data_IF_409046279566
#
_entry.id   IF_409046279566
#
_cell.length_a   1.000
_cell.length_b   1.000
_cell.length_c   1.000
_cell.angle_alpha   90.00
_cell.angle_beta   90.00
_cell.angle_gamma   90.00
#
_symmetry.space_group_name_H-M   'P 1'
#
loop_
_entity.id
_entity.type
_entity.pdbx_description
1 polymer ?
#
# COMPACT_ATOMS: atom_id res chain seq x y z
N UNK A 1 -16.43 -24.74 -41.68
CA UNK A 1 -15.11 -25.58 -41.32
C UNK A 1 -15.81 -25.65 -39.23
N UNK A 2 -15.37 -26.42 -39.42
CA UNK A 2 -15.51 -26.80 -37.47
C UNK A 2 -14.47 -26.64 -37.16
N UNK A 3 -15.16 -25.76 -35.80
CA UNK A 3 -13.82 -25.96 -34.80
C UNK A 3 -14.56 -26.62 -33.42
N UNK A 4 -14.18 -28.29 -33.84
CA UNK A 4 -14.19 -28.67 -32.72
C UNK A 4 -12.81 -29.04 -32.06
N UNK A 5 -13.01 -29.70 -30.49
CA UNK A 5 -12.30 -29.89 -29.35
C UNK A 5 -11.94 -28.87 -28.49
N UNK A 6 -12.74 -29.05 -27.67
CA UNK A 6 -12.37 -29.45 -26.26
C UNK A 6 -11.36 -28.92 -25.43
N UNK A 7 -11.10 -27.88 -24.84
CA UNK A 7 -10.54 -27.71 -23.85
C UNK A 7 -10.88 -28.51 -22.63
N UNK A 8 -11.16 -29.21 -21.92
CA UNK A 8 -11.06 -29.51 -20.68
C UNK A 8 -10.21 -28.69 -19.75
N UNK A 9 -10.32 -27.81 -19.42
CA UNK A 9 -10.26 -27.58 -18.11
C UNK A 9 -9.28 -28.63 -16.75
N UNK A 10 -8.89 -28.86 -16.56
CA UNK A 10 -8.95 -29.53 -15.36
C UNK A 10 -8.35 -28.73 -14.36
N UNK A 11 -9.28 -28.69 -13.21
CA UNK A 11 -9.09 -27.98 -12.24
C UNK A 11 -7.54 -28.69 -11.17
N UNK A 12 -6.68 -27.50 -11.82
CA UNK A 12 -5.28 -27.32 -10.97
C UNK A 12 -5.77 -27.19 -9.31
N UNK A 13 -5.85 -28.53 -8.98
CA UNK A 13 -5.84 -28.72 -7.46
C UNK A 13 -4.30 -28.41 -7.14
N UNK A 14 -4.34 -26.90 -6.82
CA UNK A 14 -3.07 -26.39 -6.11
C UNK A 14 -2.72 -26.87 -4.58
N UNK A 15 -1.80 -27.98 -4.88
CA UNK A 15 -1.64 -28.57 -2.93
C UNK A 15 -0.83 -27.53 -2.60
N UNK A 16 -0.39 -27.01 -1.78
CA UNK A 16 0.71 -26.18 -0.55
C UNK A 16 1.72 -25.91 -1.65
N UNK A 17 2.08 -24.55 -2.53
CA UNK A 17 3.37 -24.38 -2.75
C UNK A 17 4.55 -24.67 -2.07
N UNK A 18 4.78 -26.08 -2.04
CA UNK A 18 6.29 -26.12 -1.71
C UNK A 18 7.41 -25.54 -1.73
N UNK A 19 7.62 -24.39 -1.27
CA UNK A 19 8.85 -23.75 -1.44
C UNK A 19 10.27 -24.70 -1.42
N UNK A 20 11.19 -24.54 -2.12
CA UNK A 20 12.62 -25.54 -1.69
C UNK A 20 13.15 -25.29 -0.11
N UNK A 21 13.34 -26.25 0.29
CA UNK A 21 14.12 -26.22 1.62
C UNK A 21 15.10 -25.72 1.42
N UNK A 22 15.67 -24.58 2.00
CA UNK A 22 16.84 -23.91 2.44
C UNK A 22 16.50 -22.13 2.18
N UNK A 23 15.18 -22.07 1.95
CA UNK A 23 14.90 -20.50 1.15
C UNK A 23 13.30 -20.35 2.25
N UNK A 24 14.03 -19.67 3.62
CA UNK A 24 12.81 -19.15 4.27
C UNK A 24 12.72 -20.19 5.78
N UNK A 25 13.31 -20.30 6.30
CA UNK A 25 12.82 -20.74 7.45
C UNK A 25 13.53 -19.37 8.95
N UNK A 26 13.47 -18.37 8.58
CA UNK A 26 13.42 -16.74 9.56
C UNK A 26 13.14 -15.52 9.14
N UNK A 27 11.69 -15.69 7.38
CA UNK A 27 11.15 -14.81 7.39
C UNK A 27 9.29 -15.16 8.56
N UNK A 28 9.61 -14.62 9.69
CA UNK A 28 8.33 -14.90 10.02
C UNK A 28 7.28 -14.71 9.75
N UNK A 29 6.49 -15.77 9.36
CA UNK A 29 5.45 -15.96 8.92
C UNK A 29 4.37 -14.52 9.25
N UNK A 30 4.16 -13.91 8.30
CA UNK A 30 3.60 -12.96 8.32
C UNK A 30 2.38 -13.62 8.13
N UNK A 31 1.25 -13.15 8.72
CA UNK A 31 -0.55 -13.78 8.56
C UNK A 31 -0.69 -13.66 6.98
N UNK A 32 -1.09 -14.67 6.50
CA UNK A 32 -1.69 -13.97 5.10
C UNK A 32 -3.19 -13.63 5.40
N UNK A 33 -2.50 -12.09 4.49
CA UNK A 33 -3.33 -11.30 4.44
C UNK A 33 -4.86 -11.86 4.42
N UNK A 34 -5.76 -11.60 5.42
CA UNK A 34 -7.39 -11.81 5.48
C UNK A 34 -8.03 -10.34 5.43
N UNK A 35 -8.65 -10.21 3.84
CA UNK A 35 -8.81 -8.41 3.42
C UNK A 35 -10.06 -8.21 4.71
N UNK A 36 -10.46 -9.28 4.79
CA UNK A 36 -11.87 -9.17 5.95
C UNK A 36 -11.40 -9.18 7.65
N UNK A 37 -10.34 -9.66 8.24
CA UNK A 37 -10.26 -9.55 8.84
C UNK A 37 -9.40 -8.07 9.69
N UNK A 38 -9.86 -7.45 10.98
CA UNK A 38 -8.94 -6.09 11.35
C UNK A 38 -7.81 -6.97 11.58
N UNK A 39 -6.20 -6.46 10.98
CA UNK A 39 -4.96 -6.31 11.08
C UNK A 39 -4.37 -5.47 12.00
N UNK A 40 -4.04 -6.01 12.78
CA UNK A 40 -3.54 -5.12 13.82
C UNK A 40 -2.49 -3.92 13.17
N UNK A 41 -2.47 -2.92 13.92
CA UNK A 41 -1.32 -1.86 13.03
C UNK A 41 -0.37 -2.24 12.66
N UNK A 42 0.64 -2.83 13.72
CA UNK A 42 2.14 -3.02 13.44
C UNK A 42 2.12 -3.98 11.90
N UNK A 43 0.86 -4.83 11.89
CA UNK A 43 1.07 -5.94 10.80
C UNK A 43 0.92 -5.26 9.61
N UNK A 44 0.36 -4.29 9.54
CA UNK A 44 -0.14 -3.55 8.14
C UNK A 44 1.01 -2.47 8.30
N UNK A 45 1.64 -1.75 9.66
CA UNK A 45 2.86 -1.03 9.06
C UNK A 45 4.25 -1.93 8.55
N UNK A 46 4.11 -3.32 9.15
CA UNK A 46 5.43 -3.93 8.89
C UNK A 46 5.74 -4.22 7.04
N UNK A 47 4.41 -4.50 6.62
CA UNK A 47 4.12 -5.16 5.38
C UNK A 47 4.48 -3.49 3.92
N UNK A 48 3.75 -2.53 4.98
CA UNK A 48 3.93 -1.66 4.10
C UNK A 48 5.88 -0.72 4.12
N UNK A 49 6.35 -0.97 5.32
CA UNK A 49 7.70 -1.19 5.62
C UNK A 49 8.74 -2.52 4.73
N UNK A 50 8.05 -3.30 4.43
CA UNK A 50 8.82 -3.97 3.44
C UNK A 50 8.91 -3.64 1.75
N UNK A 51 7.75 -3.11 1.42
CA UNK A 51 6.71 -2.72 -0.02
C UNK A 51 7.83 -1.45 0.13
N UNK A 52 8.06 -0.07 0.84
CA UNK A 52 8.57 0.75 0.46
C UNK A 52 10.14 0.51 0.53
N UNK A 53 10.54 -0.82 1.51
CA UNK A 53 12.26 -0.48 0.89
C UNK A 53 12.70 -1.32 -0.07
N UNK A 54 11.39 -2.34 -0.83
CA UNK A 54 12.01 -2.71 -2.51
C UNK A 54 11.85 -1.41 -3.23
N UNK A 55 10.81 -0.67 -2.91
CA UNK A 55 10.49 0.67 -3.70
C UNK A 55 11.58 1.17 -3.58
N UNK A 56 12.26 1.80 -2.80
CA UNK A 56 13.45 2.49 -3.03
C UNK A 56 14.87 2.01 -2.90
N UNK A 57 14.53 0.36 -3.22
CA UNK A 57 15.98 -0.28 -3.92
C UNK A 57 16.60 -0.05 -3.56
N UNK A 58 17.30 0.32 -1.96
CA UNK A 58 18.06 0.56 -1.29
C UNK A 58 19.18 1.61 -1.58
N UNK A 59 18.01 2.67 -2.30
CA UNK A 59 19.02 4.12 -2.60
C UNK A 59 18.64 4.65 -0.99
N UNK A 60 18.66 4.51 -0.03
CA UNK A 60 18.55 5.37 0.89
C UNK A 60 19.28 4.55 2.00
N UNK A 61 20.35 4.94 2.90
CA UNK A 61 21.19 4.27 3.51
C UNK A 61 19.92 4.15 4.78
N UNK A 62 19.69 2.83 5.51
CA UNK A 62 18.90 2.67 6.48
C UNK A 62 19.36 3.71 7.62
N UNK A 63 20.59 3.85 8.14
CA UNK A 63 20.88 4.90 9.24
C UNK A 63 21.03 6.45 8.80
N UNK A 64 20.52 6.74 7.85
CA UNK A 64 20.40 8.62 7.49
C UNK A 64 19.28 9.11 8.03
N UNK A 65 19.58 10.28 8.38
CA UNK A 65 18.13 10.70 9.03
C UNK A 65 17.31 11.12 8.03
N UNK A 66 15.88 11.34 8.71
CA UNK A 66 15.00 11.73 7.92
C UNK A 66 15.01 12.66 7.46
N UNK A 67 15.03 13.44 6.31
CA UNK A 67 14.93 14.55 5.57
C UNK A 67 13.32 14.93 5.33
N UNK A 68 12.85 15.66 6.37
CA UNK A 68 11.40 16.34 5.98
C UNK A 68 10.79 16.72 5.19
N UNK A 69 12.47 17.82 4.38
CA UNK A 69 12.03 18.62 3.42
C UNK A 69 11.98 17.75 1.96
N UNK A 70 12.78 17.02 1.85
CA UNK A 70 12.41 16.26 0.92
C UNK A 70 11.34 15.44 0.66
N UNK A 71 10.45 15.04 1.91
CA UNK A 71 9.50 14.38 1.52
C UNK A 71 8.27 15.47 1.41
N UNK A 72 7.93 16.84 2.08
CA UNK A 72 7.65 17.87 1.66
C UNK A 72 7.80 18.29 -0.01
N UNK A 73 8.39 18.08 -0.41
CA UNK A 73 8.73 18.43 -2.18
C UNK A 73 8.15 17.00 -2.41
N UNK A 74 8.15 16.02 -2.59
CA UNK A 74 7.80 15.00 -3.14
C UNK A 74 6.32 14.97 -2.90
N UNK A 75 5.46 15.62 -1.70
CA UNK A 75 4.51 15.90 -1.49
C UNK A 75 3.75 17.11 -2.54
N UNK A 76 4.49 18.06 -2.70
CA UNK A 76 4.60 19.32 -3.30
C UNK A 76 5.05 18.84 -4.82
N UNK A 77 5.42 18.20 -5.90
CA UNK A 77 5.59 17.61 -6.44
C UNK A 77 4.44 16.75 -7.69
N UNK A 78 3.68 15.88 -6.09
CA UNK A 78 2.65 15.21 -6.40
C UNK A 78 1.58 16.07 -6.82
N UNK A 79 1.40 17.14 -5.64
CA UNK A 79 0.17 17.54 -6.03
C UNK A 79 0.12 18.60 -7.26
N UNK A 80 1.55 18.75 -7.47
CA UNK A 80 0.94 19.82 -9.27
C UNK A 80 1.53 19.16 -9.97
N UNK A 81 1.90 17.56 -10.19
CA UNK A 81 1.29 16.92 -11.32
C UNK A 81 -0.05 16.38 -11.41
N UNK A 82 -0.97 15.79 -10.29
CA UNK A 82 -2.09 16.07 -9.92
C UNK A 82 -3.36 17.30 -10.65
N UNK A 83 -2.36 18.47 -10.18
CA UNK A 83 -3.73 20.01 -10.77
C UNK A 83 -3.61 19.74 -12.51
N UNK A 84 -2.00 19.27 -13.13
CA UNK A 84 -1.38 19.51 -14.41
C UNK A 84 -2.67 17.54 -15.70
N UNK A 85 -3.16 16.83 -14.21
CA UNK A 85 -3.69 15.38 -14.40
C UNK A 85 -2.74 14.30 -14.95
N UNK A 86 -1.45 14.87 -14.77
CA UNK A 86 -0.35 13.68 -14.85
C UNK A 86 -0.75 12.60 -13.46
N UNK A 87 -1.44 11.98 -13.70
CA UNK A 87 -2.06 11.13 -12.35
C UNK A 87 -0.72 10.10 -12.19
N UNK A 88 -0.36 9.66 -12.91
CA UNK A 88 1.08 8.59 -12.63
C UNK A 88 1.57 8.81 -11.55
N UNK A 89 2.54 10.05 -12.64
CA UNK A 89 3.66 10.70 -12.12
C UNK A 89 3.90 11.63 -10.85
N UNK A 90 1.84 11.83 -10.64
CA UNK A 90 1.31 11.98 -9.04
C UNK A 90 1.75 10.99 -7.93
N UNK A 91 1.33 9.73 -8.50
CA UNK A 91 1.17 8.82 -7.75
C UNK A 91 2.63 8.19 -7.38
N UNK A 92 3.29 8.40 -8.34
CA UNK A 92 3.89 7.85 -8.12
C UNK A 92 5.60 9.01 -7.35
N UNK A 93 5.09 10.25 -7.37
CA UNK A 93 5.91 11.37 -6.42
C UNK A 93 5.40 11.29 -4.71
N UNK A 94 4.12 10.65 -4.59
CA UNK A 94 3.28 10.74 -3.33
C UNK A 94 3.89 9.55 -2.64
N UNK A 95 3.96 8.28 -3.44
CA UNK A 95 4.31 6.97 -2.67
C UNK A 95 5.63 6.88 -2.38
N UNK A 96 6.85 7.55 -3.19
CA UNK A 96 8.35 8.20 -3.20
C UNK A 96 8.21 8.23 -1.65
N UNK A 97 7.90 9.69 -1.54
CA UNK A 97 7.30 10.23 -0.41
C UNK A 97 7.11 9.67 1.12
N UNK A 98 5.88 9.16 1.15
CA UNK A 98 5.54 7.74 1.97
C UNK A 98 6.44 6.82 2.21
N UNK A 99 7.19 6.52 0.89
CA UNK A 99 8.34 5.33 1.21
C UNK A 99 9.48 5.81 1.88
N UNK A 100 9.86 6.92 1.85
CA UNK A 100 11.03 7.72 3.14
C UNK A 100 10.97 7.66 4.33
N UNK A 101 9.24 8.02 4.71
CA UNK A 101 8.83 7.81 5.62
C UNK A 101 8.66 6.77 6.39
N UNK A 102 8.09 5.78 5.59
CA UNK A 102 7.71 4.85 6.41
C UNK A 102 8.65 3.83 6.33
N UNK A 103 9.83 3.69 5.95
CA UNK A 103 11.14 2.78 6.05
C UNK A 103 12.03 3.48 7.28
N UNK A 104 11.51 4.61 7.82
CA UNK A 104 12.19 5.54 8.44
C UNK A 104 11.46 5.84 10.08
N UNK A 105 9.96 5.40 9.94
CA UNK A 105 9.55 5.69 11.23
C UNK A 105 9.47 3.96 11.86
N UNK A 106 9.49 3.11 11.12
CA UNK A 106 9.26 1.75 11.84
C UNK A 106 10.31 0.92 11.24
N UNK A 107 11.06 0.58 12.08
CA UNK A 107 12.06 -0.36 11.86
C UNK A 107 11.04 -2.23 12.23
N UNK A 108 11.68 -2.84 11.15
CA UNK A 108 11.21 -4.62 11.29
C UNK A 108 12.53 -5.35 11.32
N UNK A 109 13.00 -5.19 12.33
CA UNK A 109 14.37 -6.89 12.76
C UNK A 109 13.71 -7.46 13.19
N UNK A 110 14.43 -9.08 12.66
CA UNK A 110 14.24 -10.37 12.93
C UNK A 110 12.38 -10.80 13.28
N UNK A 111 11.46 -10.17 12.40
CA UNK A 111 10.47 -10.11 13.11
C UNK A 111 9.68 -9.41 14.38
N UNK A 112 10.22 -8.32 14.32
CA UNK A 112 9.58 -7.60 15.85
C UNK A 112 9.82 -5.81 15.17
N UNK A 113 8.17 -5.66 15.29
CA UNK A 113 8.40 -3.64 14.54
C UNK A 113 8.63 -3.06 15.45
N UNK A 114 9.36 -1.89 15.59
CA UNK A 114 9.46 -1.25 16.61
C UNK A 114 9.36 0.63 15.53
N UNK A 115 8.47 0.84 16.31
CA UNK A 115 8.54 2.64 15.98
C UNK A 115 9.70 3.20 16.89
N UNK A 116 10.69 3.76 15.61
CA UNK A 116 11.99 4.39 16.17
C UNK A 116 11.88 5.96 16.14
N UNK A 117 10.66 6.49 16.28
CA UNK A 117 10.82 7.82 16.19
C UNK A 117 9.62 8.69 17.54
N UNK A 118 9.50 7.49 18.39
CA UNK A 118 8.67 7.68 19.29
C UNK A 118 9.31 8.85 20.56
N UNK A 119 8.94 10.18 20.67
CA UNK A 119 8.89 11.10 21.67
C UNK A 119 9.73 12.42 20.68
N UNK A 120 10.06 11.97 19.24
CA UNK A 120 10.33 13.44 18.69
C UNK A 120 9.54 14.43 18.32
N UNK A 121 9.12 15.58 18.54
CA UNK A 121 8.36 16.99 18.18
C UNK A 121 8.28 16.33 16.62
N UNK A 122 9.51 16.00 15.74
CA UNK A 122 9.42 15.91 14.54
C UNK A 122 8.42 14.58 14.19
N UNK A 123 8.29 13.58 15.06
CA UNK A 123 7.12 12.39 14.46
C UNK A 123 5.62 12.59 14.22
N UNK A 124 5.53 13.23 14.91
CA UNK A 124 4.24 13.86 14.46
C UNK A 124 3.55 14.58 13.40
N UNK A 125 4.56 15.59 12.73
CA UNK A 125 4.63 16.07 11.46
C UNK A 125 5.20 14.86 10.18
N UNK A 126 6.11 14.15 10.81
CA UNK A 126 6.11 12.79 9.92
C UNK A 126 5.05 11.72 9.43
N UNK A 127 4.03 11.81 10.58
CA UNK A 127 2.71 10.91 10.63
C UNK A 127 2.23 11.47 9.67
N UNK A 128 1.74 12.87 9.85
CA UNK A 128 1.00 14.00 8.96
C UNK A 128 1.30 13.80 7.84
N UNK A 129 2.78 14.03 7.22
CA UNK A 129 3.35 13.82 5.64
C UNK A 129 2.96 12.22 5.17
N UNK A 130 3.44 11.40 5.87
CA UNK A 130 3.12 9.99 5.86
C UNK A 130 1.53 9.78 5.27
N UNK A 131 0.68 10.46 6.27
CA UNK A 131 -0.87 10.24 6.03
C UNK A 131 -1.40 10.82 4.74
N UNK A 132 -1.02 12.28 4.95
CA UNK A 132 -0.81 12.89 3.37
C UNK A 132 -0.59 12.36 2.40
N UNK A 133 0.24 11.79 1.74
CA UNK A 133 1.12 11.28 1.26
C UNK A 133 0.48 9.99 0.62
N UNK A 134 -0.18 9.05 1.66
CA UNK A 134 -0.98 7.87 1.33
C UNK A 134 -2.56 8.27 0.55
N UNK A 135 -3.10 8.88 1.06
CA UNK A 135 -4.07 9.33 1.33
C UNK A 135 -4.51 9.98 -0.25
N UNK A 136 -3.36 10.85 -0.74
CA UNK A 136 -3.07 11.01 -1.82
C UNK A 136 -3.23 10.38 -3.20
N UNK A 137 -2.09 9.10 -2.53
CA UNK A 137 -1.59 8.19 -3.83
C UNK A 137 -3.15 7.15 -3.67
N UNK A 138 -3.51 7.16 -2.75
CA UNK A 138 -4.91 6.10 -3.09
C UNK A 138 -6.18 7.11 -4.24
N UNK A 139 -6.14 8.53 -4.05
CA UNK A 139 -7.38 9.25 -4.36
C UNK A 139 -6.65 8.87 -6.21
N UNK A 140 -4.96 8.76 -6.21
CA UNK A 140 -4.10 8.84 -7.91
C UNK A 140 -4.98 7.77 -8.16
N UNK A 141 -4.50 6.21 -7.14
CA UNK A 141 -4.81 5.11 -8.19
C UNK A 141 -6.79 5.05 -8.02
N UNK A 142 -7.49 5.58 -7.48
CA UNK A 142 -8.88 5.79 -7.82
C UNK A 142 -9.28 6.10 -9.23
N UNK A 143 -8.81 7.57 -9.54
CA UNK A 143 -8.39 8.06 -10.61
C UNK A 143 -8.21 7.24 -12.16
N UNK A 144 -6.86 6.39 -11.50
CA UNK A 144 -5.92 5.89 -12.78
C UNK A 144 -6.87 4.83 -13.37
N UNK A 145 -7.61 4.01 -12.30
CA UNK A 145 -8.87 3.54 -12.30
C UNK A 145 -10.02 3.06 -13.62
N UNK A 146 -10.68 4.70 -13.03
CA UNK A 146 -10.97 4.94 -14.19
C UNK A 146 -10.76 5.75 -15.30
N UNK A 147 -9.36 5.51 -16.16
CA UNK A 147 -8.04 5.83 -16.75
C UNK A 147 -8.23 4.41 -17.81
N UNK A 148 -8.25 3.57 -17.19
CA UNK A 148 -7.95 1.86 -17.59
C UNK A 148 -9.51 1.63 -18.41
N UNK A 149 -9.07 0.93 -19.77
CA UNK A 149 -10.06 -0.01 -20.08
C UNK A 149 -9.74 -1.97 -19.58
N UNK A 150 -8.68 -2.20 -19.54
CA UNK A 150 -7.99 -3.36 -18.81
C UNK A 150 -8.45 -4.04 -17.62
N UNK A 151 -9.33 -4.31 -17.08
CA UNK A 151 -9.93 -5.07 -16.12
C UNK A 151 -9.02 -5.32 -14.77
N UNK A 152 -8.09 -6.04 -15.49
CA UNK A 152 -6.57 -6.21 -14.57
C UNK A 152 -6.05 -5.38 -14.04
N UNK A 153 -5.53 -4.13 -14.74
CA UNK A 153 -5.21 -2.85 -14.44
C UNK A 153 -6.20 -2.29 -13.29
N UNK A 154 -7.45 -1.73 -14.01
CA UNK A 154 -8.52 -1.58 -12.78
C UNK A 154 -8.74 -2.22 -11.55
N UNK A 155 -8.50 -3.54 -11.45
CA UNK A 155 -8.43 -4.09 -10.26
C UNK A 155 -7.19 -3.88 -9.68
N UNK A 156 -6.09 -3.92 -10.12
CA UNK A 156 -5.00 -3.80 -9.69
C UNK A 156 -4.80 -2.24 -9.15
N UNK A 157 -5.13 -1.20 -9.35
CA UNK A 157 -5.71 0.26 -9.19
C UNK A 157 -6.14 0.25 -7.88
N UNK A 158 -7.61 -0.10 -8.06
CA UNK A 158 -8.52 -0.50 -6.56
C UNK A 158 -7.74 -1.50 -5.25
N UNK A 159 -7.48 -2.08 -5.77
CA UNK A 159 -6.40 -2.86 -4.59
C UNK A 159 -5.22 -1.89 -3.94
N UNK A 160 -4.78 -1.04 -5.05
CA UNK A 160 -3.56 -0.51 -3.80
C UNK A 160 -3.89 0.91 -3.45
N UNK A 161 -5.72 1.55 -4.13
CA UNK A 161 -6.05 2.25 -3.52
C UNK A 161 -7.04 2.15 -2.24
N UNK A 162 -7.44 0.71 -2.05
CA UNK A 162 -7.19 0.18 -0.52
C UNK A 162 -6.71 -0.37 0.61
N UNK A 163 -5.34 -0.62 0.03
CA UNK A 163 -4.41 -0.87 -0.15
C UNK A 163 -4.01 0.66 1.28
N UNK A 164 -3.58 1.71 0.29
CA UNK A 164 -2.61 3.07 0.83
C UNK A 164 -3.92 3.36 1.77
N UNK A 165 -5.34 3.49 2.05
CA UNK A 165 -6.23 4.05 2.77
C UNK A 165 -5.82 2.86 4.45
N UNK A 166 -5.85 1.54 3.78
CA UNK A 166 -5.59 1.16 5.20
C UNK A 166 -4.29 1.51 6.33
N UNK A 167 -3.47 1.70 5.12
CA UNK A 167 -2.11 2.38 6.18
C UNK A 167 -2.63 3.50 6.65
N UNK A 168 -3.22 4.56 6.29
CA UNK A 168 -3.58 5.68 6.99
C UNK A 168 -4.69 5.09 7.94
N UNK A 169 -5.46 4.08 7.71
CA UNK A 169 -6.37 3.69 9.00
C UNK A 169 -5.60 3.13 10.40
N UNK A 170 -4.66 2.72 9.72
CA UNK A 170 -3.74 1.69 10.74
C UNK A 170 -3.09 2.89 11.94
N UNK A 171 -2.77 3.99 11.76
CA UNK A 171 -2.75 5.37 12.76
C UNK A 171 -3.91 6.31 13.03
N UNK A 172 -4.92 6.29 11.85
CA UNK A 172 -6.13 7.31 11.96
C UNK A 172 -7.26 6.38 11.42
N UNK A 173 -7.98 5.65 12.48
CA UNK A 173 -8.97 4.39 12.17
C UNK A 173 -10.27 5.24 11.54
N UNK A 174 -10.40 6.66 11.26
CA UNK A 174 -11.72 7.32 11.97
C UNK A 174 -11.29 8.44 10.77
N UNK A 175 -10.50 8.24 9.98
CA UNK A 175 -10.10 9.57 8.61
C UNK A 175 -11.16 9.20 8.01
N UNK A 176 -11.85 9.88 7.27
CA UNK A 176 -13.21 9.94 6.67
C UNK A 176 -12.96 9.90 4.91
N UNK A 177 -11.67 10.29 4.72
CA UNK A 177 -10.72 10.24 3.48
C UNK A 177 -10.44 9.07 3.70
N UNK A 178 -9.66 8.66 4.18
CA UNK A 178 -9.08 6.72 3.72
C UNK A 178 -10.64 5.64 4.28
N UNK A 179 -11.83 5.87 4.64
CA UNK A 179 -12.54 5.47 4.39
C UNK A 179 -13.30 5.68 3.48
N UNK A 180 -13.74 6.28 3.20
CA UNK A 180 -14.50 6.66 1.57
C UNK A 180 -13.66 6.32 0.90
N UNK A 181 -12.01 5.82 0.22
CA UNK A 181 -11.47 6.02 -0.44
C UNK A 181 -11.50 4.08 -0.66
N UNK A 182 -11.31 3.57 0.71
CA UNK A 182 -11.13 2.26 1.19
C UNK A 182 -12.64 1.85 0.51
N UNK A 183 -14.00 2.23 1.17
CA UNK A 183 -15.19 1.91 0.61
C UNK A 183 -15.57 1.71 -0.93
N UNK A 184 -14.96 2.85 -1.60
CA UNK A 184 -14.87 3.05 -2.99
C UNK A 184 -14.49 1.75 -3.42
N UNK A 185 -12.77 1.25 -3.31
CA UNK A 185 -12.19 0.68 -4.18
C UNK A 185 -12.49 -0.63 -3.51
N UNK A 186 -13.10 -0.51 -2.25
CA UNK A 186 -13.74 -1.94 -1.68
C UNK A 186 -15.35 -2.83 -2.81
N UNK A 187 -16.01 -1.72 -2.86
CA UNK A 187 -16.65 -1.90 -3.64
C UNK A 187 -16.92 -2.29 -5.06
N UNK A 188 -15.58 -1.41 -5.89
CA UNK A 188 -15.56 -2.11 -7.64
C UNK A 188 -14.96 -3.62 -7.26
N UNK A 189 -13.88 -3.72 -6.15
CA UNK A 189 -13.09 -4.95 -5.67
C UNK A 189 -14.44 -6.18 -5.19
N UNK A 190 -15.57 -5.51 -5.31
CA UNK A 190 -16.87 -6.63 -4.83
C UNK A 190 -16.55 -7.45 -3.20
N UNK A 191 -15.84 -6.21 -2.39
CA UNK A 191 -15.76 -6.73 -0.77
C UNK A 191 -16.89 -6.10 -0.03
N UNK A 192 -17.83 -6.02 -0.47
CA UNK A 192 -19.17 -5.52 -0.35
C UNK A 192 -19.65 -5.31 1.55
N UNK A 193 -18.98 -6.35 1.95
CA UNK A 193 -19.37 -5.75 3.70
C UNK A 193 -18.42 -5.18 4.47
N UNK A 194 -17.07 -4.95 3.99
CA UNK A 194 -16.39 -3.97 4.57
C UNK A 194 -16.82 -2.65 3.77
N UNK A 195 -16.65 -2.64 2.37
CA UNK A 195 -17.59 -1.39 1.60
C UNK A 195 -18.03 -0.69 2.40
N UNK A 196 -19.61 -1.21 2.68
CA UNK A 196 -20.87 -0.68 3.27
C UNK A 196 -20.07 -0.22 4.23
N UNK A 197 -19.51 -0.98 5.27
CA UNK A 197 -18.82 -0.20 6.87
C UNK A 197 -18.15 0.71 6.66
N UNK A 198 -17.39 0.98 5.94
CA UNK A 198 -16.03 2.28 5.17
C UNK A 198 -17.26 3.59 4.80
N UNK A 199 -18.65 3.52 4.29
CA UNK A 199 -19.44 4.63 3.80
C UNK A 199 -20.16 4.81 4.49
#
# INVERSE_FOLDING_TARGET
MNWGDGLTVTPVTGGPMKFPEGVGSKVGQLPLFNPDAEEPPEHVYARGNMVAKKRLDNRVAEDAPINLDHVIECKQRGTDCFKKKEIEAAQSHYEDGASLLLTRIFKVDGGSFTECLEGDERHALAMELLRACYINSAMCCLKLAEQFDDTWMQHGCWARASWHATLVMASEPNNLKALYRRGVAGGELRKFPKAIHDL
#
